data_IF_100713733169
#
_entry.id   IF_100713733169
#
_cell.length_a   1.000
_cell.length_b   1.000
_cell.length_c   1.000
_cell.angle_alpha   90.00
_cell.angle_beta   90.00
_cell.angle_gamma   90.00
#
_symmetry.space_group_name_H-M   'P 1'
#
loop_
_entity.id
_entity.type
_entity.pdbx_description
1 polymer ?
#
# COMPACT_ATOMS: atom_id res chain seq x y z
N UNK A 1 -15.79 20.64 0.17
CA UNK A 1 -15.58 20.75 -1.21
C UNK A 1 -16.67 20.95 -2.37
N UNK A 2 -16.79 21.96 -2.78
CA UNK A 2 -17.48 21.85 -3.92
C UNK A 2 -16.97 20.70 -5.08
N UNK A 3 -18.20 20.14 -5.72
CA UNK A 3 -18.09 19.04 -6.63
C UNK A 3 -17.26 18.88 -7.79
N UNK A 4 -16.99 20.63 -8.29
CA UNK A 4 -16.35 20.72 -9.40
C UNK A 4 -14.13 20.70 -8.53
N UNK A 5 -14.50 21.01 -7.70
CA UNK A 5 -13.09 21.16 -7.09
C UNK A 5 -12.82 19.43 -7.04
N UNK A 6 -13.34 18.86 -6.58
CA UNK A 6 -13.16 17.32 -6.00
C UNK A 6 -13.41 16.91 -7.74
N UNK A 7 -14.17 17.07 -8.53
CA UNK A 7 -13.70 16.30 -9.74
C UNK A 7 -12.44 16.47 -10.40
N UNK A 8 -12.45 18.08 -10.59
CA UNK A 8 -10.42 18.44 -11.05
C UNK A 8 -9.54 18.04 -10.07
N UNK A 9 -9.72 17.98 -8.88
CA UNK A 9 -8.49 16.60 -8.04
C UNK A 9 -8.46 15.00 -8.51
N UNK A 10 -9.65 14.86 -8.74
CA UNK A 10 -9.48 13.12 -9.01
C UNK A 10 -9.28 13.00 -10.52
N UNK A 11 -9.27 13.83 -10.96
CA UNK A 11 -9.13 14.43 -13.01
C UNK A 11 -7.11 14.20 -12.93
N UNK A 12 -6.91 15.38 -12.40
CA UNK A 12 -5.44 15.64 -11.97
C UNK A 12 -4.92 14.42 -11.18
N UNK A 13 -5.10 13.63 -10.63
CA UNK A 13 -4.89 12.50 -9.44
C UNK A 13 -4.38 11.35 -10.94
N UNK A 14 -5.65 11.58 -11.67
CA UNK A 14 -5.71 10.20 -12.83
C UNK A 14 -4.93 10.50 -13.86
N UNK A 15 -4.27 12.29 -14.33
CA UNK A 15 -3.65 12.47 -15.10
C UNK A 15 -1.99 12.54 -15.05
N UNK A 16 -1.81 12.59 -13.55
CA UNK A 16 -0.55 12.09 -13.03
C UNK A 16 0.31 10.89 -13.22
N UNK A 17 -0.68 9.88 -13.09
CA UNK A 17 -0.21 8.76 -12.91
C UNK A 17 -0.71 8.25 -14.71
N UNK A 18 -1.07 8.58 -15.17
CA UNK A 18 -1.59 8.17 -17.19
C UNK A 18 -0.24 8.57 -17.16
N UNK A 19 0.43 9.89 -16.93
CA UNK A 19 1.49 10.28 -17.95
C UNK A 19 2.84 9.69 -17.28
N UNK A 20 3.01 9.33 -15.85
CA UNK A 20 3.83 8.45 -15.59
C UNK A 20 3.94 6.90 -16.30
N UNK A 21 3.04 6.77 -16.64
CA UNK A 21 2.98 4.87 -17.24
C UNK A 21 3.59 5.48 -18.49
N UNK A 22 2.69 6.32 -19.54
CA UNK A 22 3.29 6.88 -20.82
C UNK A 22 4.07 7.20 -21.30
N UNK A 23 4.96 7.64 -20.00
CA UNK A 23 6.10 8.63 -20.35
C UNK A 23 7.82 7.87 -20.84
N UNK A 24 8.35 8.26 -21.77
CA UNK A 24 9.94 7.58 -22.47
C UNK A 24 10.63 8.68 -21.74
N UNK A 25 10.69 9.93 -21.64
CA UNK A 25 11.34 10.63 -20.92
C UNK A 25 11.68 11.32 -19.72
N UNK A 26 12.73 11.15 -18.81
CA UNK A 26 12.87 11.66 -17.38
C UNK A 26 11.88 12.60 -16.95
N UNK A 27 11.88 13.38 -17.75
CA UNK A 27 11.54 14.90 -17.60
C UNK A 27 10.21 14.50 -16.63
N UNK A 28 9.16 13.89 -18.00
CA UNK A 28 7.69 13.37 -17.72
C UNK A 28 7.40 12.89 -16.58
N UNK A 29 7.97 11.73 -16.45
CA UNK A 29 7.90 10.95 -15.22
C UNK A 29 8.24 11.67 -13.99
N UNK A 30 9.00 13.12 -13.96
CA UNK A 30 8.87 13.62 -12.92
C UNK A 30 7.64 14.69 -12.96
N UNK A 31 7.34 14.70 -13.34
CA UNK A 31 5.90 15.79 -13.69
C UNK A 31 5.07 15.41 -13.89
N UNK A 32 4.55 14.21 -13.78
CA UNK A 32 3.72 13.10 -13.27
C UNK A 32 3.31 12.84 -11.82
N UNK A 33 4.83 12.36 -11.35
CA UNK A 33 4.70 12.68 -10.08
C UNK A 33 4.41 13.76 -9.78
N UNK A 34 4.90 14.97 -9.40
CA UNK A 34 4.46 16.09 -9.04
C UNK A 34 3.32 16.63 -9.37
N UNK A 35 2.36 15.90 -10.10
CA UNK A 35 0.98 16.00 -10.57
C UNK A 35 0.25 15.39 -9.64
N UNK A 36 0.86 14.66 -9.50
CA UNK A 36 0.08 13.38 -8.14
C UNK A 36 0.20 13.68 -7.00
N UNK A 37 1.55 14.39 -6.36
CA UNK A 37 1.74 15.43 -5.41
C UNK A 37 1.01 16.59 -4.96
N UNK A 38 0.54 17.12 -5.77
CA UNK A 38 -0.08 18.46 -5.39
C UNK A 38 -1.40 18.31 -5.62
N UNK A 39 -1.74 17.33 -6.33
CA UNK A 39 -3.25 16.73 -6.55
C UNK A 39 -4.09 16.38 -5.37
N UNK A 40 -2.86 15.47 -4.53
CA UNK A 40 -3.53 15.26 -3.46
C UNK A 40 -3.76 15.69 -1.93
N UNK A 41 -3.47 16.96 -2.06
CA UNK A 41 -3.07 17.52 -1.08
C UNK A 41 -4.44 18.61 -0.43
N UNK A 42 -5.44 18.83 -1.23
CA UNK A 42 -6.52 19.54 -1.13
C UNK A 42 -7.42 18.32 -0.54
N UNK A 43 -7.36 17.04 -1.40
CA UNK A 43 -7.97 15.68 -0.37
C UNK A 43 -7.60 15.43 1.12
N UNK A 44 -6.29 15.96 1.07
CA UNK A 44 -5.64 15.49 2.54
C UNK A 44 -6.57 16.57 3.43
N UNK A 45 -6.35 17.95 3.41
CA UNK A 45 -7.04 18.85 4.35
C UNK A 45 -8.32 19.04 4.26
N UNK A 46 -9.41 18.28 3.44
CA UNK A 46 -10.79 18.36 3.35
C UNK A 46 -10.92 19.18 5.15
N UNK A 47 -11.02 17.95 6.22
CA UNK A 47 -11.43 18.30 7.19
C UNK A 47 -11.23 19.77 8.04
N UNK A 48 -9.81 20.48 7.46
CA UNK A 48 -9.43 21.69 8.39
C UNK A 48 -9.15 21.57 9.96
N UNK A 49 -8.79 20.21 9.92
CA UNK A 49 -8.27 19.94 11.23
C UNK A 49 -6.91 19.70 12.18
N UNK A 50 -6.23 20.46 12.69
CA UNK A 50 -4.87 20.80 13.03
C UNK A 50 -4.07 19.51 12.59
N UNK A 51 -4.61 17.93 13.18
CA UNK A 51 -4.02 16.68 12.28
C UNK A 51 -4.08 16.71 11.16
N UNK A 52 -5.09 16.79 10.09
CA UNK A 52 -4.79 16.60 8.85
C UNK A 52 -3.59 18.10 7.89
N UNK A 53 -3.83 19.33 8.96
CA UNK A 53 -2.55 20.14 8.44
C UNK A 53 -1.41 19.67 8.26
N UNK A 54 -0.88 18.82 9.84
CA UNK A 54 -0.16 18.21 10.27
C UNK A 54 0.89 17.19 9.27
N UNK A 55 -0.49 16.46 8.94
CA UNK A 55 -0.53 15.21 8.24
C UNK A 55 -0.23 15.95 6.55
N UNK A 56 -0.93 16.55 6.33
CA UNK A 56 -0.43 17.01 4.86
C UNK A 56 0.88 17.80 5.06
N UNK A 57 1.49 18.23 5.98
CA UNK A 57 2.58 19.11 5.91
C UNK A 57 3.57 17.97 5.90
N UNK A 58 3.77 17.01 6.28
CA UNK A 58 4.52 16.10 6.63
C UNK A 58 4.88 15.35 4.98
N UNK A 59 3.25 14.60 4.60
CA UNK A 59 3.33 14.04 3.52
C UNK A 59 3.86 15.43 2.17
N UNK A 60 3.57 16.28 2.32
CA UNK A 60 4.35 17.53 1.19
C UNK A 60 5.81 17.34 1.21
N UNK A 61 5.99 17.73 2.18
CA UNK A 61 7.57 18.01 2.61
C UNK A 61 8.65 16.68 2.19
N UNK A 62 7.90 15.25 2.87
CA UNK A 62 8.44 14.31 2.10
C UNK A 62 8.94 13.70 1.09
N UNK A 63 7.39 14.61 0.42
CA UNK A 63 7.29 14.15 -1.50
C UNK A 63 7.92 14.86 -1.94
N UNK A 64 8.09 16.35 -1.57
CA UNK A 64 8.88 17.19 -2.22
C UNK A 64 10.68 16.83 -2.05
N UNK A 65 11.02 16.42 -1.25
CA UNK A 65 11.88 15.96 -0.98
C UNK A 65 13.04 14.77 -1.97
N UNK A 66 11.44 13.84 -1.78
CA UNK A 66 11.31 12.58 -3.08
C UNK A 66 12.06 13.15 -4.46
N UNK A 67 11.01 14.06 -4.48
CA UNK A 67 10.68 14.57 -6.07
C UNK A 67 12.08 15.35 -6.46
N UNK A 68 12.87 16.03 -5.88
CA UNK A 68 14.30 16.73 -5.75
C UNK A 68 15.07 15.87 -5.92
N UNK A 69 15.31 14.93 -5.29
CA UNK A 69 16.05 13.53 -5.12
C UNK A 69 16.10 12.98 -6.88
N UNK A 70 14.75 12.62 -6.93
CA UNK A 70 14.22 11.87 -8.30
C UNK A 70 14.97 12.70 -9.36
N UNK A 71 14.73 14.33 -9.48
CA UNK A 71 15.17 15.28 -10.31
C UNK A 71 16.59 15.46 -10.65
N UNK A 72 17.15 15.05 -9.27
CA UNK A 72 18.84 14.88 -9.00
C UNK A 72 19.46 13.76 -10.09
N UNK A 73 19.03 13.06 -9.68
CA UNK A 73 19.24 11.62 -10.18
C UNK A 73 18.97 11.28 -11.68
N UNK A 74 18.02 12.07 -12.16
CA UNK A 74 18.00 12.12 -13.22
C UNK A 74 18.86 13.20 -14.62
N UNK A 75 19.08 14.58 -13.60
CA UNK A 75 19.86 15.61 -14.01
C UNK A 75 21.50 14.84 -14.36
N UNK A 76 22.21 14.20 -13.23
CA UNK A 76 23.44 13.57 -13.25
C UNK A 76 23.52 12.27 -13.58
N UNK A 77 22.41 11.82 -14.74
CA UNK A 77 22.42 10.75 -15.49
C UNK A 77 22.43 11.45 -16.80
N UNK A 78 21.59 12.83 -17.04
CA UNK A 78 21.35 13.29 -18.24
C UNK A 78 22.97 14.12 -18.81
N UNK A 79 23.73 14.60 -17.86
CA UNK A 79 25.08 15.40 -17.35
C UNK A 79 26.06 14.81 -17.91
N UNK A 80 25.79 13.10 -17.52
CA UNK A 80 26.90 11.76 -18.37
C UNK A 80 26.43 11.65 -19.48
N UNK A 81 25.57 11.14 -19.62
CA UNK A 81 25.38 10.87 -21.12
C UNK A 81 24.73 10.97 -22.37
N UNK A 82 24.34 12.52 -21.87
CA UNK A 82 23.64 13.54 -22.90
C UNK A 82 22.16 13.40 -23.34
N UNK A 83 21.83 12.30 -22.30
CA UNK A 83 20.28 12.01 -22.74
C UNK A 83 19.28 11.75 -21.42
N UNK A 84 17.95 12.17 -21.80
CA UNK A 84 16.91 12.57 -20.99
C UNK A 84 16.01 10.59 -20.70
N UNK A 85 16.35 9.69 -21.58
CA UNK A 85 15.36 8.45 -21.69
C UNK A 85 15.81 7.70 -20.57
N UNK A 86 14.43 7.08 -20.06
CA UNK A 86 14.37 6.38 -18.88
C UNK A 86 15.43 5.28 -18.80
N UNK A 87 15.40 4.49 -20.13
CA UNK A 87 15.81 2.77 -19.91
C UNK A 87 17.70 3.26 -19.74
N UNK A 88 18.02 4.47 -20.51
CA UNK A 88 19.29 4.11 -20.18
C UNK A 88 19.86 5.07 -19.18
N UNK A 89 20.09 4.69 -17.85
CA UNK A 89 20.61 4.80 -16.62
C UNK A 89 22.03 3.83 -16.82
N UNK A 90 22.63 4.42 -16.80
CA UNK A 90 23.88 3.84 -16.86
C UNK A 90 25.43 4.61 -15.55
N UNK A 91 24.68 5.25 -14.80
CA UNK A 91 25.58 5.68 -13.59
C UNK A 91 25.11 5.00 -12.82
N UNK A 92 25.99 3.90 -12.11
CA UNK A 92 25.46 3.35 -10.86
C UNK A 92 24.77 4.31 -9.42
N UNK A 93 25.44 5.72 -9.38
CA UNK A 93 25.54 6.66 -8.37
C UNK A 93 24.10 6.87 -8.94
N UNK A 94 23.54 7.62 -9.79
CA UNK A 94 22.11 7.72 -10.00
C UNK A 94 21.27 6.79 -10.10
N UNK A 95 21.45 5.39 -10.08
CA UNK A 95 20.55 4.56 -9.73
C UNK A 95 20.30 4.19 -8.76
N UNK A 96 21.20 4.33 -8.14
CA UNK A 96 21.22 4.17 -6.23
C UNK A 96 20.17 5.41 -5.85
N UNK A 97 20.54 6.83 -6.32
CA UNK A 97 19.81 7.77 -6.09
C UNK A 97 18.08 7.99 -6.11
N UNK A 98 18.23 6.88 -7.34
CA UNK A 98 16.84 7.01 -8.16
C UNK A 98 15.98 5.83 -6.98
N UNK A 99 16.65 5.21 -6.67
CA UNK A 99 16.01 3.82 -5.82
C UNK A 99 15.85 4.23 -4.37
N UNK A 100 16.54 4.99 -3.70
CA UNK A 100 16.24 5.85 -2.36
C UNK A 100 14.56 6.75 -2.73
N UNK A 101 14.95 7.80 -3.97
CA UNK A 101 13.77 8.32 -4.35
C UNK A 101 12.35 8.01 -4.11
N UNK A 102 12.82 6.90 -4.67
CA UNK A 102 11.67 6.16 -4.72
C UNK A 102 10.84 5.51 -4.20
N UNK A 103 12.02 4.56 -2.79
CA UNK A 103 11.46 4.12 -1.87
C UNK A 103 10.81 5.17 -1.03
N UNK A 104 11.56 6.36 -0.82
CA UNK A 104 10.82 7.43 -0.11
C UNK A 104 9.48 8.24 -0.68
N UNK A 105 9.07 7.77 -1.91
CA UNK A 105 7.99 8.19 -2.40
C UNK A 105 7.14 7.11 -1.82
N UNK A 106 7.44 5.96 -2.49
CA UNK A 106 6.64 4.65 -1.65
C UNK A 106 6.16 4.41 0.21
N UNK A 107 7.42 4.66 0.72
CA UNK A 107 7.57 4.75 2.17
C UNK A 107 8.07 3.62 2.80
N UNK A 108 9.14 2.51 2.09
CA UNK A 108 9.86 1.83 2.28
C UNK A 108 11.14 2.38 2.93
N UNK A 109 11.81 1.11 4.23
CA UNK A 109 12.21 1.30 5.73
C UNK A 109 13.63 1.33 4.95
N UNK A 110 14.44 2.41 5.27
CA UNK A 110 14.73 2.83 6.63
C UNK A 110 13.48 5.00 6.29
N UNK A 111 13.11 4.84 5.09
CA UNK A 111 12.23 6.19 4.92
C UNK A 111 10.67 5.99 5.24
N UNK A 112 10.11 5.34 6.29
CA UNK A 112 9.24 5.18 6.33
C UNK A 112 7.93 5.69 7.36
N UNK A 113 9.03 6.75 7.96
CA UNK A 113 8.26 7.15 9.17
C UNK A 113 7.17 7.90 8.99
N UNK A 114 7.23 8.79 7.72
CA UNK A 114 5.93 9.73 7.51
C UNK A 114 5.29 8.84 7.34
N UNK A 115 4.92 7.60 6.95
CA UNK A 115 3.73 6.98 6.45
C UNK A 115 2.64 7.05 7.32
N UNK A 116 2.95 6.35 8.61
CA UNK A 116 2.01 5.72 9.62
C UNK A 116 1.00 7.33 10.32
N UNK A 117 2.20 8.03 10.07
CA UNK A 117 1.78 9.46 10.59
C UNK A 117 0.90 10.09 10.16
N UNK A 118 0.87 10.36 8.31
CA UNK A 118 -0.09 10.87 7.68
C UNK A 118 -1.19 10.02 7.42
N UNK A 119 -1.06 8.97 7.31
CA UNK A 119 -2.65 8.05 7.60
C UNK A 119 -3.39 7.90 8.63
N UNK A 120 -2.81 8.49 9.83
CA UNK A 120 -3.09 9.03 10.83
C UNK A 120 -3.72 9.85 10.68
N UNK A 121 -3.88 11.13 10.45
CA UNK A 121 -4.10 12.21 9.86
C UNK A 121 -5.16 12.81 9.29
N UNK A 122 -5.51 11.59 8.45
CA UNK A 122 -6.68 11.39 7.05
C UNK A 122 -7.69 10.53 7.20
N UNK A 123 -8.57 10.74 6.17
CA UNK A 123 -10.09 9.98 6.32
C UNK A 123 -9.72 8.65 5.68
N UNK A 124 -10.48 8.11 6.19
CA UNK A 124 -10.46 6.34 5.75
C UNK A 124 -10.29 6.51 4.11
N UNK A 125 -11.12 7.20 3.32
CA UNK A 125 -11.20 7.10 2.03
C UNK A 125 -10.08 7.99 1.22
N UNK A 126 -9.61 8.85 2.05
CA UNK A 126 -8.64 9.79 1.63
C UNK A 126 -6.88 8.91 1.76
N UNK A 127 -6.74 8.20 2.81
CA UNK A 127 -6.06 7.00 3.47
C UNK A 127 -6.05 5.70 2.87
N UNK A 128 -7.17 5.40 1.73
CA UNK A 128 -7.35 4.67 0.86
C UNK A 128 -6.71 4.90 -0.45
N UNK A 129 -7.03 6.17 -1.08
CA UNK A 129 -6.09 6.74 -2.12
C UNK A 129 -4.90 6.62 -1.80
N UNK A 130 -4.41 7.21 -0.54
CA UNK A 130 -2.62 7.27 -0.13
C UNK A 130 -1.97 6.16 -0.11
N UNK A 131 -2.88 4.98 0.34
CA UNK A 131 -2.64 3.95 0.24
C UNK A 131 -2.17 3.26 -1.19
N UNK A 132 -3.20 3.04 -2.06
CA UNK A 132 -3.42 2.48 -3.40
C UNK A 132 -3.13 3.31 -4.21
N UNK A 133 -3.63 3.65 -4.54
CA UNK A 133 -3.71 4.93 -6.10
C UNK A 133 -1.95 6.00 -5.94
N UNK A 134 -1.80 6.19 -4.87
CA UNK A 134 -0.22 6.62 -4.75
C UNK A 134 0.92 5.88 -5.34
N UNK A 135 0.26 4.69 -4.92
CA UNK A 135 1.69 3.57 -4.98
C UNK A 135 2.09 3.10 -6.94
N UNK A 136 0.92 3.35 -7.31
CA UNK A 136 1.18 2.83 -8.74
C UNK A 136 1.94 3.47 -9.56
N UNK A 137 1.91 4.92 -9.81
CA UNK A 137 3.13 5.52 -10.45
C UNK A 137 4.55 5.13 -10.26
N UNK A 138 5.02 5.89 -8.57
CA UNK A 138 6.34 4.92 -8.00
C UNK A 138 6.54 3.69 -9.06
N UNK A 139 5.42 3.00 -8.38
CA UNK A 139 5.87 1.65 -9.28
C UNK A 139 5.79 1.16 -10.37
N UNK A 140 5.46 1.64 -11.19
CA UNK A 140 5.45 1.97 -12.54
C UNK A 140 6.50 2.19 -13.36
N UNK A 141 7.37 2.91 -12.54
CA UNK A 141 8.83 3.35 -12.64
C UNK A 141 9.74 2.53 -12.46
N UNK A 142 9.50 1.85 -10.79
CA UNK A 142 10.48 0.91 -10.94
C UNK A 142 10.21 -0.33 -11.40
N UNK A 143 9.56 -0.77 -11.85
CA UNK A 143 8.96 -2.05 -13.05
C UNK A 143 9.51 -1.87 -14.07
N UNK A 144 9.20 -0.55 -15.17
CA UNK A 144 10.34 -0.23 -15.97
C UNK A 144 12.29 0.06 -15.39
N UNK A 145 12.07 0.12 -14.82
CA UNK A 145 14.03 0.18 -14.53
C UNK A 145 14.34 -0.98 -13.73
N UNK A 146 13.72 -1.73 -13.67
CA UNK A 146 14.27 -2.90 -12.58
C UNK A 146 15.86 -3.68 -12.62
N UNK A 147 15.90 -3.85 -14.14
CA UNK A 147 17.14 -4.66 -14.98
C UNK A 147 18.40 -3.27 -14.16
N UNK A 148 17.72 -2.24 -14.37
CA UNK A 148 19.37 -0.98 -14.35
C UNK A 148 19.27 -0.68 -12.29
N UNK A 149 18.47 -1.39 -11.51
CA UNK A 149 18.72 -0.98 -10.58
C UNK A 149 19.59 -1.66 -9.86
N UNK A 150 20.19 -1.37 -8.39
CA UNK A 150 20.93 -2.18 -7.91
C UNK A 150 19.93 -3.46 -6.93
N UNK A 151 20.66 -4.81 -7.25
CA UNK A 151 19.24 -5.94 -6.36
C UNK A 151 19.71 -5.91 -4.96
N UNK A 152 20.93 -5.76 -4.73
CA UNK A 152 20.95 -5.88 -3.22
C UNK A 152 21.03 -4.68 -2.71
N UNK A 153 20.39 -3.36 -3.05
CA UNK A 153 19.89 -2.32 -2.28
C UNK A 153 18.64 -2.59 -1.51
N UNK A 154 17.90 -2.83 -3.20
CA UNK A 154 16.64 -3.61 -3.11
C UNK A 154 16.24 -4.47 -2.21
N UNK A 155 16.80 -5.89 -2.64
CA UNK A 155 16.34 -6.61 -1.60
C UNK A 155 16.66 -6.37 0.24
N UNK A 156 17.93 -5.63 0.25
CA UNK A 156 18.16 -5.16 1.75
C UNK A 156 16.68 -4.36 1.97
N UNK A 157 16.47 -3.19 1.76
CA UNK A 157 15.29 -2.01 1.64
C UNK A 157 14.11 -2.87 2.12
N UNK A 158 13.88 -3.86 0.84
CA UNK A 158 12.52 -5.12 1.58
C UNK A 158 12.56 -5.64 2.60
N UNK A 159 14.01 -6.60 2.70
CA UNK A 159 13.89 -7.40 3.91
C UNK A 159 13.67 -6.33 5.27
N UNK A 160 14.23 -5.18 5.22
CA UNK A 160 14.34 -4.61 6.91
C UNK A 160 12.94 -3.83 6.67
N UNK A 161 11.79 -3.32 5.65
CA UNK A 161 10.15 -3.12 5.29
C UNK A 161 9.42 -4.30 5.55
N UNK A 162 10.22 -5.40 5.50
CA UNK A 162 8.60 -6.60 6.48
C UNK A 162 9.57 -6.46 7.51
N UNK A 163 10.54 -6.47 8.31
CA UNK A 163 10.76 -6.61 9.76
C UNK A 163 9.92 -5.59 10.35
N UNK A 164 10.23 -4.20 9.79
CA UNK A 164 9.90 -2.57 10.58
C UNK A 164 8.05 -2.32 10.18
N UNK A 165 7.73 -3.26 9.71
CA UNK A 165 6.12 -3.14 8.74
C UNK A 165 5.74 -4.48 10.30
N UNK A 166 6.48 -5.51 10.26
CA UNK A 166 5.92 -6.64 11.58
C UNK A 166 5.91 -5.72 12.61
N UNK A 167 6.67 -5.27 13.27
CA UNK A 167 7.30 -4.79 14.83
C UNK A 167 6.20 -3.86 14.69
N UNK A 168 6.21 -2.61 13.90
CA UNK A 168 5.74 -1.59 14.01
C UNK A 168 4.42 -1.50 14.07
N UNK A 169 3.43 -2.77 13.72
CA UNK A 169 2.38 -3.03 13.66
C UNK A 169 2.21 -3.76 15.15
N UNK A 170 2.91 -4.46 15.64
CA UNK A 170 2.83 -5.02 16.73
C UNK A 170 1.86 -3.64 18.19
N UNK A 171 2.46 -2.65 17.77
CA UNK A 171 2.05 -1.91 19.27
C UNK A 171 0.94 -0.65 18.74
N UNK A 172 0.48 -0.97 17.77
CA UNK A 172 -0.61 0.40 17.25
C UNK A 172 -2.28 -0.11 17.37
N UNK A 173 -2.83 0.37 17.92
CA UNK A 173 -4.05 0.53 18.21
C UNK A 173 -5.30 1.24 17.66
N UNK A 174 -4.57 1.95 16.76
CA UNK A 174 -5.32 2.41 15.48
C UNK A 174 -5.05 2.16 14.26
N UNK A 175 -6.56 1.88 13.79
CA UNK A 175 -6.74 0.69 12.40
C UNK A 175 -5.94 1.98 11.19
N UNK A 176 -5.88 2.70 11.46
CA UNK A 176 -5.29 3.62 10.19
C UNK A 176 -3.50 3.09 10.09
N UNK A 177 -3.21 3.33 11.55
CA UNK A 177 -1.53 3.21 11.49
C UNK A 177 -1.22 1.23 11.84
N UNK A 178 -2.38 0.61 11.45
CA UNK A 178 -2.06 -0.75 11.40
C UNK A 178 -1.96 -1.21 10.23
N UNK A 179 -3.07 -0.92 9.45
CA UNK A 179 -2.89 -0.57 7.55
C UNK A 179 -1.89 0.02 6.93
N UNK A 180 -1.26 1.27 7.89
CA UNK A 180 0.36 1.95 7.08
C UNK A 180 1.20 0.93 7.82
N UNK A 181 1.31 -0.03 8.81
CA UNK A 181 2.30 -0.59 8.65
C UNK A 181 2.34 -2.02 7.73
N UNK A 182 0.96 -2.48 7.52
CA UNK A 182 0.76 -3.60 6.83
C UNK A 182 1.67 -3.59 5.22
N UNK A 183 1.80 -1.71 4.95
CA UNK A 183 1.84 -1.46 3.55
C UNK A 183 3.40 -1.47 3.32
N UNK A 184 3.88 -1.11 4.42
CA UNK A 184 5.40 -0.62 4.32
C UNK A 184 5.76 -2.39 4.10
N UNK A 185 5.12 -3.37 5.03
CA UNK A 185 5.56 -5.09 4.98
C UNK A 185 5.32 -5.26 3.76
N UNK A 186 3.85 -5.24 2.90
CA UNK A 186 3.47 -5.51 1.57
C UNK A 186 4.14 -4.96 0.42
N UNK A 187 4.57 -3.40 0.51
CA UNK A 187 5.62 -2.78 -0.34
C UNK A 187 7.27 -3.60 -0.34
N UNK A 188 7.50 -4.00 1.27
CA UNK A 188 8.83 -5.58 1.22
C UNK A 188 8.78 -6.11 0.34
N UNK A 189 7.70 -7.01 0.20
CA UNK A 189 7.63 -8.26 -0.13
C UNK A 189 7.66 -7.79 -1.99
N UNK A 190 7.02 -6.61 -2.76
CA UNK A 190 7.32 -6.23 -3.94
C UNK A 190 8.66 -5.89 -4.26
N UNK A 191 9.24 -4.98 -3.17
CA UNK A 191 10.51 -4.46 -3.58
C UNK A 191 11.82 -6.15 -3.68
N UNK A 192 11.47 -6.77 -3.10
CA UNK A 192 12.20 -7.77 -3.09
C UNK A 192 11.94 -8.45 -4.35
N UNK A 193 10.88 -9.02 -4.97
CA UNK A 193 11.18 -9.58 -5.91
C UNK A 193 10.94 -9.18 -7.56
N UNK A 194 11.43 -7.66 -7.14
CA UNK A 194 11.20 -6.86 -8.80
C UNK A 194 12.38 -6.84 -9.15
N UNK A 195 13.56 -7.55 -8.91
CA UNK A 195 14.41 -7.47 -9.80
C UNK A 195 14.60 -9.15 -10.50
N UNK A 196 13.66 -9.97 -9.65
CA UNK A 196 13.70 -11.19 -10.29
C UNK A 196 12.75 -12.07 -11.70
N UNK A 197 11.68 -11.12 -10.72
CA UNK A 197 10.18 -11.35 -11.39
C UNK A 197 9.27 -9.85 -11.40
N UNK A 198 9.46 -9.26 -12.55
CA UNK A 198 8.50 -8.01 -12.65
C UNK A 198 7.02 -8.48 -12.78
N UNK A 199 6.64 -9.51 -12.98
CA UNK A 199 5.03 -9.80 -13.19
C UNK A 199 5.09 -10.13 -11.96
N UNK A 200 5.44 -11.14 -10.97
CA UNK A 200 5.22 -11.59 -9.72
C UNK A 200 4.81 -10.01 -8.68
N UNK A 201 5.36 -9.06 -9.05
CA UNK A 201 5.18 -7.66 -8.37
C UNK A 201 4.22 -7.35 -8.14
N UNK A 202 3.77 -7.17 -9.85
CA UNK A 202 2.25 -6.96 -10.53
C UNK A 202 1.15 -7.62 -9.83
N UNK A 203 1.89 -9.03 -9.88
CA UNK A 203 0.61 -9.36 -9.28
C UNK A 203 0.38 -9.32 -7.80
N UNK A 204 1.63 -9.22 -6.77
CA UNK A 204 1.72 -8.71 -5.34
C UNK A 204 0.57 -7.38 -5.50
N UNK A 205 1.10 -6.51 -6.09
CA UNK A 205 0.08 -5.38 -6.14
C UNK A 205 -1.02 -5.27 -6.11
N UNK A 206 -1.69 -6.22 -7.19
CA UNK A 206 -3.55 -6.07 -7.74
C UNK A 206 -4.02 -7.07 -6.52
N UNK A 207 -3.24 -7.88 -5.98
CA UNK A 207 -4.30 -8.42 -4.80
C UNK A 207 -4.06 -7.61 -3.53
N UNK A 208 -2.76 -6.65 -3.43
CA UNK A 208 -2.77 -5.71 -2.29
C UNK A 208 -3.63 -4.76 -2.49
N UNK A 209 -3.67 -4.40 -3.46
CA UNK A 209 -4.96 -3.38 -4.21
C UNK A 209 -6.26 -3.53 -3.60
N UNK A 210 -6.58 -4.75 -4.18
CA UNK A 210 -7.63 -5.39 -3.30
C UNK A 210 -8.20 -5.64 -2.10
N UNK A 211 -7.19 -6.48 -1.41
CA UNK A 211 -6.91 -5.96 -0.14
C UNK A 211 -7.41 -4.90 1.19
N UNK A 212 -6.31 -4.50 0.30
CA UNK A 212 -6.31 -3.24 1.32
C UNK A 212 -8.13 -2.10 1.09
N UNK A 213 -8.60 -2.21 -0.40
CA UNK A 213 -9.28 -1.23 -0.71
C UNK A 213 -10.52 -1.86 0.03
N UNK A 214 -10.66 -3.64 0.08
CA UNK A 214 -11.70 -4.21 0.80
C UNK A 214 -11.73 -3.94 1.96
N UNK A 215 -10.30 -3.37 3.18
CA UNK A 215 -10.37 -3.14 4.52
C UNK A 215 -10.92 -1.78 4.93
N UNK A 216 -10.63 -1.00 3.90
CA UNK A 216 -10.87 0.41 4.25
C UNK A 216 -12.18 0.81 4.10
N UNK A 217 -12.81 0.08 3.14
CA UNK A 217 -14.00 0.47 2.93
C UNK A 217 -14.90 -0.40 3.72
N UNK A 218 -14.63 -1.58 4.23
CA UNK A 218 -15.26 -2.13 5.45
C UNK A 218 -15.03 -0.81 7.04
N UNK A 219 -13.85 -0.58 7.32
CA UNK A 219 -13.86 0.64 8.22
C UNK A 219 -14.54 1.61 8.15
N UNK A 220 -14.76 2.30 6.47
CA UNK A 220 -15.36 3.07 6.55
C UNK A 220 -17.46 3.42 6.66
N UNK A 221 -17.57 1.94 6.46
CA UNK A 221 -19.37 1.70 6.41
C UNK A 221 -19.41 1.69 7.86
N UNK A 222 -18.54 0.95 8.61
CA UNK A 222 -18.75 1.20 10.48
C UNK A 222 -17.92 2.09 10.86
N UNK A 223 -17.74 2.99 10.14
CA UNK A 223 -16.85 4.06 10.74
C UNK A 223 -16.33 4.47 11.97
N UNK A 224 -14.96 2.71 11.90
CA UNK A 224 -14.67 2.26 12.85
C UNK A 224 -13.31 3.11 12.50
N UNK A 225 -12.14 3.69 13.86
CA UNK A 225 -11.05 4.23 13.94
C UNK A 225 -10.23 3.56 14.53
N UNK A 226 -10.35 2.82 15.66
CA UNK A 226 -9.75 2.10 16.87
C UNK A 226 -10.17 0.70 17.00
N UNK A 227 -9.27 -0.09 17.58
CA UNK A 227 -9.32 -1.87 17.95
C UNK A 227 -11.09 -1.78 18.65
N UNK A 228 -11.24 -0.78 19.75
CA UNK A 228 -12.11 -0.96 20.88
C UNK A 228 -13.45 -0.58 20.01
N UNK A 229 -13.33 0.56 19.14
CA UNK A 229 -14.90 0.57 18.31
C UNK A 229 -14.97 -0.32 17.25
N UNK A 230 -13.85 -0.91 16.71
CA UNK A 230 -14.26 -2.14 15.70
C UNK A 230 -14.99 -3.33 16.52
N UNK A 231 -14.63 -3.39 17.97
CA UNK A 231 -14.59 -4.75 19.03
C UNK A 231 -16.66 -4.45 19.12
N UNK A 232 -16.83 -3.41 19.04
CA UNK A 232 -18.25 -2.93 19.31
C UNK A 232 -19.27 -3.22 18.51
N UNK A 233 -18.69 -3.72 17.16
CA UNK A 233 -19.34 -3.57 15.97
C UNK A 233 -20.06 -5.09 15.35
N UNK A 234 -19.55 -5.86 16.09
CA UNK A 234 -20.30 -7.59 16.10
C UNK A 234 -21.19 -7.48 16.15
N UNK A 235 -21.66 -6.49 17.04
CA UNK A 235 -23.30 -6.35 17.65
C UNK A 235 -24.15 -5.61 16.89
N UNK A 236 -24.08 -4.57 15.76
CA UNK A 236 -24.41 -3.79 14.72
C UNK A 236 -24.31 -4.63 13.61
N UNK A 237 -23.70 -5.25 12.73
CA UNK A 237 -23.64 -5.79 11.81
C UNK A 237 -22.96 -6.63 11.84
N UNK A 238 -23.11 -8.22 12.37
CA UNK A 238 -22.29 -9.59 12.06
C UNK A 238 -21.56 -9.89 11.09
N UNK A 239 -22.20 -9.65 10.20
CA UNK A 239 -21.83 -10.17 8.83
C UNK A 239 -20.62 -9.15 8.05
N UNK A 240 -20.18 -7.88 8.51
CA UNK A 240 -19.36 -6.78 8.40
C UNK A 240 -18.26 -7.27 8.84
N UNK A 241 -18.49 -8.02 10.22
CA UNK A 241 -17.34 -8.38 11.10
C UNK A 241 -16.85 -9.22 10.60
N UNK A 242 -17.48 -10.50 10.11
CA UNK A 242 -17.33 -11.35 9.18
C UNK A 242 -16.11 -11.43 8.07
N UNK A 243 -16.54 -10.69 7.32
CA UNK A 243 -15.70 -10.11 6.68
C UNK A 243 -14.58 -9.08 6.45
N UNK A 244 -14.51 -8.51 7.30
CA UNK A 244 -13.17 -8.03 8.03
C UNK A 244 -12.54 -8.90 8.57
N UNK A 245 -12.84 -10.20 9.33
CA UNK A 245 -11.94 -11.11 9.97
C UNK A 245 -11.30 -11.79 8.85
N UNK A 246 -12.44 -12.44 7.68
CA UNK A 246 -11.63 -13.00 6.84
C UNK A 246 -11.13 -12.00 5.99
N UNK A 247 -10.85 -10.93 5.39
CA UNK A 247 -10.19 -10.05 4.27
C UNK A 247 -8.48 -9.67 5.37
N UNK A 248 -9.08 -9.42 7.10
CA UNK A 248 -7.34 -9.42 7.47
C UNK A 248 -6.89 -10.92 7.58
N UNK A 249 -7.16 -12.00 7.31
CA UNK A 249 -6.83 -12.83 7.71
C UNK A 249 -6.06 -13.56 6.32
N UNK A 250 -6.74 -12.90 5.07
CA UNK A 250 -6.15 -12.37 3.91
C UNK A 250 -4.90 -12.13 3.42
N UNK A 251 -4.97 -10.41 4.27
CA UNK A 251 -3.88 -9.57 4.14
C UNK A 251 -2.38 -10.68 5.27
N UNK A 252 -2.82 -11.50 6.27
CA UNK A 252 -1.81 -12.28 6.88
C UNK A 252 -0.82 -13.71 6.19
N UNK A 253 -1.35 -13.65 4.78
CA UNK A 253 -1.48 -14.38 4.01
C UNK A 253 -1.61 -16.25 4.11
N UNK A 254 -2.67 -16.47 5.12
CA UNK A 254 -3.31 -17.78 5.64
C UNK A 254 -3.65 -18.60 4.14
N UNK A 255 -3.11 -19.97 4.23
CA UNK A 255 -3.76 -20.59 3.18
C UNK A 255 -5.51 -21.02 3.66
N UNK A 256 -6.69 -20.98 3.58
CA UNK A 256 -6.57 -21.13 1.84
C UNK A 256 -6.97 -19.58 0.98
N UNK A 257 -6.33 -18.50 1.80
CA UNK A 257 -6.64 -17.31 0.99
C UNK A 257 -6.02 -17.39 0.00
N UNK A 258 -6.60 -15.83 -0.38
CA UNK A 258 -5.66 -15.20 -1.52
C UNK A 258 -4.61 -14.22 -1.42
N UNK A 259 -4.18 -14.07 -0.19
CA UNK A 259 -3.54 -13.12 0.33
C UNK A 259 -1.89 -14.19 0.27
N UNK A 260 -2.73 -15.40 0.78
CA UNK A 260 -1.20 -16.73 0.59
C UNK A 260 -0.45 -16.28 -0.44
N UNK A 261 -1.52 -16.65 -1.79
CA UNK A 261 -0.48 -16.79 -3.43
C UNK A 261 0.40 -16.05 -3.19
N UNK A 262 0.59 -14.93 -3.03
CA UNK A 262 1.80 -13.88 -3.98
C UNK A 262 2.96 -14.04 -3.02
N UNK A 263 2.69 -14.39 -1.33
CA UNK A 263 4.00 -14.93 -0.98
C UNK A 263 4.26 -15.67 -1.34
N UNK A 264 3.55 -17.14 -1.19
CA UNK A 264 4.09 -18.20 -1.76
C UNK A 264 5.17 -18.08 -2.85
N UNK A 265 4.39 -17.94 -3.83
CA UNK A 265 5.08 -17.52 -5.38
C UNK A 265 6.21 -16.65 -5.04
N UNK A 266 6.26 -15.42 -4.28
CA UNK A 266 7.77 -14.83 -4.05
C UNK A 266 8.42 -15.83 -3.78
N UNK A 267 8.32 -16.73 -2.21
CA UNK A 267 9.48 -17.30 -1.68
C UNK A 267 9.91 -18.37 -2.65
N UNK A 268 9.17 -19.00 -3.28
CA UNK A 268 9.55 -19.75 -4.00
C UNK A 268 10.32 -19.53 -5.48
N UNK A 269 10.60 -17.93 -5.90
CA UNK A 269 10.88 -17.79 -6.81
C UNK A 269 12.34 -17.13 -6.26
N UNK A 270 12.38 -16.79 -5.17
CA UNK A 270 13.69 -16.65 -4.26
C UNK A 270 14.74 -17.86 -3.86
N UNK A 271 14.06 -19.04 -3.56
CA UNK A 271 14.71 -20.01 -4.08
C UNK A 271 15.13 -20.38 -5.02
N UNK A 272 14.83 -20.41 -6.38
CA UNK A 272 14.83 -20.73 -7.75
C UNK A 272 16.42 -20.15 -7.73
N UNK A 273 16.53 -18.36 -7.15
CA UNK A 273 17.42 -17.85 -7.60
C UNK A 273 18.73 -17.69 -6.50
N UNK A 274 18.52 -18.84 -5.60
CA UNK A 274 19.90 -19.29 -4.18
C UNK A 274 20.02 -17.91 -3.10
N UNK A 275 18.65 -17.28 -3.23
CA UNK A 275 18.58 -16.51 -2.05
C UNK A 275 18.05 -17.18 -0.50
N UNK A 276 18.12 -18.27 -0.69
CA UNK A 276 17.35 -18.96 0.73
C UNK A 276 17.27 -18.16 1.95
N UNK A 277 18.43 -17.35 2.66
CA UNK A 277 18.57 -17.09 3.92
C UNK A 277 17.49 -15.67 3.78
N UNK A 278 17.82 -14.77 2.93
CA UNK A 278 16.45 -13.61 3.08
C UNK A 278 15.23 -14.42 2.63
N UNK A 279 14.44 -15.31 1.95
CA UNK A 279 13.45 -15.67 2.13
C UNK A 279 13.14 -16.25 3.55
N UNK A 280 13.39 -16.78 3.95
CA UNK A 280 13.77 -17.45 5.51
C UNK A 280 13.08 -16.68 6.30
N UNK A 281 14.12 -15.08 6.65
CA UNK A 281 13.62 -14.17 7.34
C UNK A 281 12.81 -13.50 6.51
N UNK A 282 12.22 -13.46 5.44
CA UNK A 282 10.96 -12.68 5.11
C UNK A 282 9.76 -13.59 5.53
N UNK A 283 10.36 -14.87 5.55
CA UNK A 283 8.97 -15.77 5.99
C UNK A 283 8.37 -15.53 7.30
N UNK A 284 9.32 -15.77 8.49
CA UNK A 284 9.74 -15.30 9.67
C UNK A 284 9.28 -14.05 9.84
N UNK A 285 9.36 -13.31 9.30
CA UNK A 285 8.90 -11.59 9.38
C UNK A 285 7.57 -11.94 9.55
N UNK A 286 7.17 -12.48 8.61
CA UNK A 286 5.79 -12.21 8.08
C UNK A 286 4.48 -12.71 9.25
N UNK A 287 5.77 -13.86 9.71
CA UNK A 287 4.36 -14.23 11.32
C UNK A 287 4.52 -13.10 12.15
N UNK A 288 5.27 -12.47 12.06
CA UNK A 288 5.07 -11.04 13.31
C UNK A 288 3.73 -10.35 12.76
N UNK A 289 3.31 -9.91 11.50
CA UNK A 289 2.25 -9.20 10.95
C UNK A 289 1.29 -9.66 10.91
N UNK A 290 1.12 -10.82 11.01
CA UNK A 290 0.19 -11.98 11.12
C UNK A 290 -0.30 -12.18 12.78
N UNK A 291 0.39 -11.54 13.32
CA UNK A 291 0.20 -11.87 15.21
C UNK A 291 -1.08 -10.50 15.30
N UNK A 292 -0.37 -9.41 14.80
CA UNK A 292 -1.11 -8.54 15.34
C UNK A 292 -2.70 -8.14 14.04
N UNK A 293 -2.74 -8.87 13.30
CA UNK A 293 -3.71 -9.17 12.59
C UNK A 293 -4.70 -10.31 13.45
N UNK A 294 -4.38 -11.02 13.78
CA UNK A 294 -4.69 -12.50 14.58
C UNK A 294 -5.58 -11.71 15.99
N UNK A 295 -4.97 -10.44 16.31
CA UNK A 295 -5.28 -9.71 17.40
C UNK A 295 -6.50 -9.10 17.62
N UNK A 296 -6.37 -8.42 16.09
CA UNK A 296 -7.46 -7.85 15.59
C UNK A 296 -8.99 -8.33 15.32
N UNK A 297 -8.61 -9.76 14.45
CA UNK A 297 -9.66 -10.59 14.62
C UNK A 297 -10.68 -11.27 15.79
N UNK A 298 -9.32 -11.49 17.05
CA UNK A 298 -9.92 -12.03 18.09
C UNK A 298 -10.37 -10.67 18.89
N UNK A 299 -10.32 -9.65 18.68
CA UNK A 299 -10.90 -8.20 19.53
C UNK A 299 -12.27 -8.03 18.50
N UNK A 300 -12.57 -8.77 17.57
CA UNK A 300 -13.97 -8.06 16.15
C UNK A 300 -14.68 -9.17 16.01
N UNK A 301 -14.29 -10.81 16.13
CA UNK A 301 -15.29 -11.50 16.20
C UNK A 301 -15.14 -12.33 16.70
N UNK A 302 -14.06 -13.57 17.33
CA UNK A 302 -13.75 -14.45 17.95
C UNK A 302 -14.51 -13.99 19.66
N UNK A 303 -14.14 -13.02 20.36
CA UNK A 303 -14.72 -12.82 21.62
C UNK A 303 -15.63 -11.27 21.36
N UNK A 304 -16.61 -11.17 22.20
CA UNK A 304 -17.41 -10.02 22.35
C UNK A 304 -17.46 -9.46 23.32
N UNK A 305 -16.41 -7.80 22.97
CA UNK A 305 -16.41 -7.12 24.18
C UNK A 305 -17.63 -6.25 24.39
N UNK A 306 -17.98 -6.18 25.77
CA UNK A 306 -18.92 -5.49 26.34
C UNK A 306 -19.43 -4.20 25.51
N UNK A 307 -20.76 -4.11 25.57
CA UNK A 307 -21.47 -2.94 24.79
C UNK A 307 -22.05 -2.19 25.67
N UNK A 308 -21.88 -0.61 25.07
CA UNK A 308 -22.18 0.09 25.84
C UNK A 308 -23.87 0.50 25.83
N UNK A 309 -24.73 0.76 27.08
CA UNK A 309 -26.16 0.91 27.15
C UNK A 309 -26.73 1.82 26.19
N UNK A 310 -26.17 3.15 25.73
CA UNK A 310 -26.59 4.03 24.69
C UNK A 310 -26.14 2.97 23.14
N UNK A 311 -25.88 2.70 22.92
CA UNK A 311 -26.10 1.56 21.27
C UNK A 311 -27.03 2.28 20.67
N UNK A 312 -26.81 2.94 19.92
CA UNK A 312 -28.58 3.02 19.28
C UNK A 312 -29.03 1.91 18.33
N UNK A 313 -30.10 1.94 18.00
CA UNK A 313 -30.73 0.68 17.78
C UNK A 313 -30.29 0.72 16.07
N UNK A 314 -29.50 0.29 15.61
CA UNK A 314 -28.87 -0.14 14.12
C UNK A 314 -29.75 -0.75 13.41
N UNK A 315 -30.53 -1.78 14.21
CA UNK A 315 -31.11 -3.02 14.08
C UNK A 315 -32.22 -2.49 13.17
N UNK A 316 -32.87 -1.20 13.20
CA UNK A 316 -34.54 -0.50 12.56
C UNK A 316 -34.18 0.06 11.28
N UNK A 317 -32.89 0.65 11.01
CA UNK A 317 -32.12 1.03 9.82
C UNK A 317 -31.50 0.40 8.79
N UNK A 318 -32.33 -0.49 7.75
CA UNK A 318 -31.76 -0.94 6.70
C UNK A 318 -30.48 0.14 5.92
N UNK A 319 -28.98 0.19 5.47
CA UNK A 319 -28.48 0.62 4.68
C UNK A 319 -29.47 0.52 3.51
N UNK A 320 -29.51 1.66 2.82
CA UNK A 320 -30.32 1.39 1.02
C UNK A 320 -29.03 1.61 -0.08
N UNK A 321 -27.82 1.62 0.01
CA UNK A 321 -26.65 1.51 -0.66
C UNK A 321 -26.23 0.40 -0.94
N UNK A 322 -26.02 -0.20 -2.30
CA UNK A 322 -25.54 -1.41 -2.55
C UNK A 322 -24.41 -1.14 -3.07
N UNK A 323 -23.16 -1.71 -2.04
CA UNK A 323 -21.84 -1.28 -2.20
C UNK A 323 -21.59 -2.35 -2.95
N UNK A 324 -21.86 -2.24 -4.26
CA UNK A 324 -20.99 -3.10 -5.70
C UNK A 324 -19.17 -2.87 -5.37
N UNK A 325 -18.52 -1.68 -5.04
CA UNK A 325 -17.31 -1.80 -4.70
C UNK A 325 -16.79 -2.48 -3.75
N UNK A 326 -17.55 -2.59 -2.72
CA UNK A 326 -17.29 -3.60 -1.57
C UNK A 326 -17.17 -4.90 -1.63
N UNK A 327 -18.44 -5.88 -2.53
CA UNK A 327 -18.56 -6.97 -2.84
C UNK A 327 -17.70 -7.59 -3.58
N UNK A 328 -17.17 -6.66 -4.65
CA UNK A 328 -15.98 -7.06 -5.81
C UNK A 328 -14.81 -6.87 -4.69
N UNK A 329 -14.37 -6.31 -4.59
CA UNK A 329 -12.98 -6.32 -3.99
C UNK A 329 -13.22 -7.15 -2.81
N UNK A 330 -13.84 -7.34 -1.54
CA UNK A 330 -14.13 -8.36 -0.97
C UNK A 330 -13.78 -9.79 -1.35
N UNK A 331 -14.70 -10.08 -2.32
CA UNK A 331 -14.69 -11.56 -3.21
C UNK A 331 -13.44 -11.76 -4.10
N UNK A 332 -12.71 -10.63 -4.59
CA UNK A 332 -11.38 -10.54 -5.21
C UNK A 332 -10.23 -11.29 -3.49
N UNK A 333 -10.62 -10.70 -2.89
CA UNK A 333 -9.31 -10.81 -1.83
C UNK A 333 -9.64 -12.14 -1.05
N UNK A 334 -10.16 -12.98 -1.02
CA UNK A 334 -11.19 -13.86 -0.48
C UNK A 334 -11.03 -15.56 -1.70
N UNK A 335 -11.14 -15.42 -2.57
CA UNK A 335 -11.72 -16.57 -3.60
C UNK A 335 -11.14 -16.76 -4.41
N UNK A 336 -9.41 -16.29 -5.00
CA UNK A 336 -8.63 -15.78 -6.09
C UNK A 336 -7.79 -17.19 -6.16
N UNK A 337 -7.41 -18.18 -4.86
CA UNK A 337 -6.09 -19.33 -4.82
C UNK A 337 -7.14 -20.42 -5.42
N UNK A 338 -8.12 -20.80 -5.88
CA UNK A 338 -8.03 -21.46 -6.89
C UNK A 338 -7.20 -21.51 -7.96
N UNK A 339 -7.47 -20.07 -8.58
CA UNK A 339 -7.00 -19.39 -10.10
C UNK A 339 -5.66 -18.94 -10.04
N UNK A 340 -5.16 -19.49 -9.19
CA UNK A 340 -3.17 -19.41 -8.68
C UNK A 340 -2.79 -20.18 -10.62
N UNK A 341 -2.95 -21.15 -10.75
CA UNK A 341 -2.20 -21.80 -12.47
C UNK A 341 -2.78 -20.54 -13.38
N UNK A 342 -3.74 -20.27 -13.22
CA UNK A 342 -4.31 -19.15 -14.56
C UNK A 342 -2.94 -17.88 -14.72
N UNK A 343 -3.35 -17.46 -13.13
CA UNK A 343 -2.29 -16.23 -12.90
C UNK A 343 -1.25 -16.48 -13.21
N UNK A 344 -0.35 -17.74 -13.01
CA UNK A 344 0.90 -18.08 -13.20
C UNK A 344 1.17 -17.93 -14.93
N UNK A 345 0.56 -18.34 -15.64
CA UNK A 345 0.28 -18.93 -16.86
C UNK A 345 0.48 -17.57 -17.69
N UNK A 346 -0.04 -16.31 -17.05
CA UNK A 346 -0.11 -14.86 -17.49
C UNK A 346 1.10 -14.07 -17.53
N UNK A 347 1.90 -15.13 -16.78
CA UNK A 347 3.33 -13.90 -16.15
C UNK A 347 4.84 -15.18 -16.40
N UNK A 348 4.03 -16.29 -16.96
CA UNK A 348 5.32 -17.17 -17.73
C UNK A 348 5.25 -16.87 -19.10
#
# INVERSE_FOLDING_TARGET
MNPLILSISILSLGLGTTMTFIASHWLLVWMGLEINTMAIIPLMIYQHHPRATEATTKYFLTQATASALLLFAGTTNAWITGQWDMTEMTNQASATLLSIALALKIGLAPLHFWLPEVLQGLDLITGLILSTWQKLAPFAVLLQLHPLLNPTLLTAMGVLSILVGGWGGLNQTQLRKILAYSSIAHIGWMTVILHYSPNLTLLNLTIYIAMTSSLFLLFNINNTTKINTIATSSTKSPLLTIMVMLTLLSLGGLPPLTGFMPKWLILQEMTKQNLPISATIMALAALLSLFFYLRLCYSVTLTLSPNPVISSSSWRTKTSQPNLILTLTTSLSLLLLPLTPMALSLTT
#
